data_IF_870358250388
#
_entry.id   IF_870358250388
#
_cell.length_a   1.000
_cell.length_b   1.000
_cell.length_c   1.000
_cell.angle_alpha   90.00
_cell.angle_beta   90.00
_cell.angle_gamma   90.00
#
_symmetry.space_group_name_H-M   'P 1'
#
loop_
_entity.id
_entity.type
_entity.pdbx_description
1 polymer ?
#
# COMPACT_ATOMS: atom_id res chain seq x y z
N UNK A 1 -11.30 -8.30 3.15
CA UNK A 1 -10.04 -8.46 3.84
C UNK A 1 -9.77 -7.43 5.07
N UNK A 2 -9.19 -7.98 6.07
CA UNK A 2 -8.29 -7.07 7.24
C UNK A 2 -6.70 -6.87 6.61
N UNK A 3 -6.36 -5.74 7.17
CA UNK A 3 -5.11 -4.98 6.67
C UNK A 3 -4.38 -4.98 7.61
N UNK A 4 -4.54 -5.27 9.37
CA UNK A 4 -3.74 -5.39 10.53
C UNK A 4 -2.72 -6.74 10.35
N UNK A 5 -2.66 -7.44 9.81
CA UNK A 5 -1.66 -8.78 9.81
C UNK A 5 -0.71 -8.44 8.69
N UNK A 6 -1.05 -7.19 7.36
CA UNK A 6 0.03 -6.79 6.36
C UNK A 6 0.48 -5.83 7.39
N UNK A 7 0.20 -4.74 7.73
CA UNK A 7 0.50 -3.56 8.56
C UNK A 7 1.54 -4.01 9.34
N UNK A 8 1.30 -5.21 10.42
CA UNK A 8 2.04 -5.67 11.52
C UNK A 8 3.23 -6.52 10.38
N UNK A 9 2.91 -7.35 9.56
CA UNK A 9 4.12 -7.94 8.46
C UNK A 9 4.85 -6.67 7.94
N UNK A 10 4.68 -5.69 7.71
CA UNK A 10 5.40 -4.50 7.17
C UNK A 10 6.31 -4.37 7.92
N UNK A 11 5.75 -3.60 9.26
CA UNK A 11 6.33 -3.17 10.42
C UNK A 11 7.58 -3.94 10.87
N UNK A 12 7.17 -5.46 11.38
CA UNK A 12 7.80 -6.43 11.59
C UNK A 12 9.58 -6.79 10.51
N UNK A 13 9.56 -6.49 8.86
CA UNK A 13 9.92 -7.08 8.32
C UNK A 13 10.57 -5.53 7.00
N UNK A 14 10.28 -4.31 7.69
CA UNK A 14 10.66 -3.42 6.98
C UNK A 14 11.02 -2.17 8.29
N UNK A 15 12.16 -2.26 8.40
CA UNK A 15 13.03 -1.41 9.69
C UNK A 15 13.32 -0.21 9.23
N UNK A 16 13.50 0.07 8.01
CA UNK A 16 13.42 1.53 7.33
C UNK A 16 12.55 2.53 7.68
N UNK A 17 11.21 1.51 7.85
CA UNK A 17 10.03 2.91 8.15
C UNK A 17 9.86 2.58 10.06
N UNK A 18 10.69 2.54 10.64
CA UNK A 18 10.26 2.54 12.01
C UNK A 18 9.00 2.49 12.19
N UNK A 19 8.20 1.52 12.30
CA UNK A 19 6.97 1.20 12.67
C UNK A 19 5.49 2.53 11.99
N UNK A 20 6.32 3.69 11.05
CA UNK A 20 5.54 4.50 10.42
C UNK A 20 4.87 3.68 8.81
N UNK A 21 3.90 2.63 9.11
CA UNK A 21 3.10 1.89 8.41
C UNK A 21 1.68 1.72 8.71
N UNK A 22 0.74 2.85 8.20
CA UNK A 22 -0.74 3.03 7.91
C UNK A 22 -1.41 1.82 7.37
N UNK A 23 -2.57 2.03 8.04
CA UNK A 23 -4.08 1.88 6.87
C UNK A 23 -4.71 2.79 6.43
N UNK A 24 -4.98 3.17 4.54
CA UNK A 24 -5.41 4.20 4.86
C UNK A 24 -6.78 3.62 3.54
N UNK A 25 -8.04 3.50 3.58
CA UNK A 25 -9.36 3.53 3.00
C UNK A 25 -8.96 3.73 1.52
N UNK A 26 -8.20 5.19 1.06
CA UNK A 26 -8.28 5.57 -0.36
C UNK A 26 -6.81 6.06 -0.24
N UNK A 27 -6.02 5.79 -1.82
CA UNK A 27 -4.90 6.57 -1.89
C UNK A 27 -4.82 8.02 -1.67
N UNK A 28 -6.37 8.95 -2.21
CA UNK A 28 -6.43 10.51 -1.82
C UNK A 28 -6.66 10.66 -0.58
N UNK A 29 -7.01 9.89 0.36
CA UNK A 29 -6.51 10.32 1.88
C UNK A 29 -5.46 10.01 2.67
N UNK A 30 -4.24 9.62 1.82
CA UNK A 30 -3.16 9.68 2.49
C UNK A 30 -2.20 11.11 2.66
N UNK A 31 -2.10 11.81 1.39
CA UNK A 31 -1.60 13.55 2.01
C UNK A 31 -2.39 13.68 3.20
N UNK A 32 -3.92 14.04 3.60
CA UNK A 32 -4.63 14.47 4.87
C UNK A 32 -4.06 13.27 5.98
N UNK A 33 -4.34 12.36 5.79
CA UNK A 33 -3.61 11.38 6.60
C UNK A 33 -2.00 11.07 6.56
N UNK A 34 -1.52 12.21 6.22
CA UNK A 34 -0.01 11.99 6.32
C UNK A 34 0.61 12.64 7.52
N UNK A 35 0.19 12.27 8.79
CA UNK A 35 0.55 12.80 9.93
C UNK A 35 2.46 11.72 10.37
N UNK A 36 2.32 11.09 9.66
CA UNK A 36 4.00 9.54 9.97
C UNK A 36 5.39 10.71 9.16
N UNK A 37 5.97 10.29 9.88
CA UNK A 37 7.51 11.15 9.04
C UNK A 37 7.79 10.38 8.17
N UNK A 38 8.14 10.94 7.35
CA UNK A 38 8.78 10.04 6.50
C UNK A 38 10.28 9.64 6.59
N UNK A 39 10.21 8.23 5.96
CA UNK A 39 9.82 7.67 5.11
C UNK A 39 8.50 6.60 5.52
N UNK A 40 7.53 6.80 5.01
CA UNK A 40 6.33 5.80 5.64
C UNK A 40 5.57 4.99 4.35
N UNK A 41 4.66 3.90 5.14
CA UNK A 41 4.45 3.40 4.13
C UNK A 41 2.66 3.14 4.73
N UNK A 42 1.86 2.82 3.65
CA UNK A 42 0.27 3.04 3.73
C UNK A 42 0.10 1.96 3.05
N UNK A 43 -0.94 1.13 3.79
CA UNK A 43 -1.62 -0.37 2.85
C UNK A 43 -3.36 0.08 2.57
N UNK A 44 -3.56 0.09 1.33
CA UNK A 44 -4.76 0.35 0.96
C UNK A 44 -5.01 -0.42 0.45
N UNK A 45 -6.68 -1.02 0.34
CA UNK A 45 -7.49 -2.08 -0.01
C UNK A 45 -7.52 -2.15 -1.45
N UNK A 46 -7.23 -2.97 -2.69
CA UNK A 46 -7.99 -2.90 -3.47
C UNK A 46 -9.27 -3.67 -4.16
N UNK A 47 -9.06 -3.49 -5.70
CA UNK A 47 -10.43 -4.17 -5.79
C UNK A 47 -10.72 -6.05 -5.70
N UNK A 48 -11.60 -6.30 -5.34
CA UNK A 48 -11.78 -7.81 -5.01
C UNK A 48 -11.98 -8.63 -6.25
N UNK A 49 -11.92 -9.70 -6.45
CA UNK A 49 -11.91 -10.22 -7.92
C UNK A 49 -13.07 -11.31 -7.75
N UNK A 50 -14.27 -11.81 -8.22
CA UNK A 50 -14.43 -12.75 -7.26
C UNK A 50 -14.41 -14.05 -8.55
N UNK A 51 -14.36 -14.71 -8.28
CA UNK A 51 -13.94 -16.51 -9.54
C UNK A 51 -15.37 -16.99 -9.91
N UNK A 52 -15.52 -17.85 -10.65
CA UNK A 52 -16.82 -18.71 -11.00
C UNK A 52 -17.45 -18.81 -9.57
N UNK A 53 -18.61 -19.17 -9.56
CA UNK A 53 -19.87 -19.51 -8.93
C UNK A 53 -20.00 -20.92 -8.96
N UNK A 54 -19.07 -21.93 -7.97
CA UNK A 54 -19.18 -23.73 -8.22
C UNK A 54 -20.44 -23.63 -7.25
N UNK A 55 -21.21 -23.48 -6.68
CA UNK A 55 -22.52 -24.02 -6.27
C UNK A 55 -23.80 -23.66 -6.71
N UNK A 56 -24.93 -23.99 -7.51
CA UNK A 56 -25.89 -23.49 -7.89
C UNK A 56 -27.19 -23.16 -6.60
N UNK A 57 -26.84 -23.77 -5.67
CA UNK A 57 -27.77 -23.64 -4.88
C UNK A 57 -27.19 -22.95 -3.06
N UNK A 58 -25.62 -22.76 -3.60
CA UNK A 58 -25.28 -22.08 -2.43
C UNK A 58 -24.23 -20.99 -3.21
N UNK A 59 -23.73 -19.89 -2.29
CA UNK A 59 -22.65 -18.92 -2.85
C UNK A 59 -21.28 -19.76 -1.95
N UNK A 60 -20.93 -20.07 -2.87
CA UNK A 60 -19.52 -20.64 -3.50
C UNK A 60 -18.97 -20.17 -4.20
N UNK A 61 -17.67 -19.14 -3.95
CA UNK A 61 -16.96 -19.08 -5.44
C UNK A 61 -15.07 -18.66 -4.70
N UNK A 62 -14.62 -18.81 -5.66
CA UNK A 62 -13.41 -18.66 -4.99
C UNK A 62 -13.21 -16.35 -5.36
N UNK A 63 -12.69 -16.06 -3.97
CA UNK A 63 -12.10 -14.52 -3.86
C UNK A 63 -11.18 -14.16 -3.49
N UNK A 64 -10.35 -13.27 -4.76
CA UNK A 64 -9.10 -12.54 -4.63
C UNK A 64 -9.84 -11.25 -4.58
N UNK A 65 -8.87 -11.00 -2.98
CA UNK A 65 -8.73 -9.66 -2.17
C UNK A 65 -7.33 -8.96 -2.86
N UNK A 66 -7.52 -7.69 -3.15
CA UNK A 66 -6.19 -7.50 -3.67
C UNK A 66 -5.72 -5.95 -2.42
N UNK A 67 -4.36 -5.80 -2.35
CA UNK A 67 -4.27 -4.60 -1.50
C UNK A 67 -2.52 -3.91 -2.17
N UNK A 68 -2.70 -2.85 -2.32
CA UNK A 68 -1.62 -1.68 -2.59
C UNK A 68 -0.57 -1.40 -1.43
N UNK A 69 0.25 -1.52 -1.63
CA UNK A 69 1.23 -0.99 -0.60
C UNK A 69 2.16 0.51 -0.91
N UNK A 70 1.55 1.83 -0.54
CA UNK A 70 2.20 2.81 -1.08
C UNK A 70 3.41 3.43 -0.27
N UNK A 71 4.35 3.90 -0.51
CA UNK A 71 5.45 4.42 -0.16
C UNK A 71 5.50 5.78 -0.44
N UNK A 72 5.55 6.34 0.82
CA UNK A 72 6.04 7.81 0.77
C UNK A 72 7.38 8.39 1.17
N UNK A 73 8.05 8.89 0.13
CA UNK A 73 9.18 9.18 0.76
C UNK A 73 9.53 10.80 0.12
N UNK A 74 10.72 11.24 1.26
CA UNK A 74 11.30 13.12 0.90
C UNK A 74 11.37 12.99 -0.11
N UNK A 75 11.12 14.07 -1.48
CA UNK A 75 12.47 14.62 -2.47
C UNK A 75 13.16 15.82 -2.38
N UNK A 76 12.84 16.27 -0.86
CA UNK A 76 13.94 17.58 -0.85
C UNK A 76 14.55 18.04 -1.39
N UNK A 77 15.55 16.56 -1.56
CA UNK A 77 17.10 16.60 -1.99
C UNK A 77 16.65 17.07 -3.47
N UNK A 78 16.00 16.92 -4.41
CA UNK A 78 16.35 16.79 -5.76
C UNK A 78 14.49 17.40 -6.31
N UNK A 79 13.85 18.13 -6.00
CA UNK A 79 12.45 18.31 -5.91
C UNK A 79 11.90 18.35 -7.57
N UNK A 80 13.34 18.63 -8.43
CA UNK A 80 13.26 19.22 -9.50
C UNK A 80 13.39 17.76 -10.34
N UNK A 81 14.58 16.64 -10.12
CA UNK A 81 14.63 15.34 -10.70
C UNK A 81 15.15 16.11 -11.83
N UNK A 82 15.87 17.26 -11.16
CA UNK A 82 17.08 16.97 -11.96
C UNK A 82 18.54 16.56 -11.99
N UNK A 83 18.63 15.80 -10.90
CA UNK A 83 19.86 14.63 -10.81
C UNK A 83 19.92 13.26 -10.88
N UNK A 84 18.21 12.83 -11.07
CA UNK A 84 17.51 11.81 -11.19
C UNK A 84 17.50 11.52 -13.33
N UNK A 85 17.89 12.76 -13.49
CA UNK A 85 18.09 12.27 -15.20
C UNK A 85 18.97 12.14 -16.14
N UNK A 86 19.67 11.39 -15.03
CA UNK A 86 21.24 10.49 -16.11
C UNK A 86 20.26 8.97 -16.25
N UNK A 87 20.29 9.05 -17.20
CA UNK A 87 20.05 8.26 -18.36
C UNK A 87 21.25 7.26 -18.31
N UNK A 88 21.30 5.95 -17.75
CA UNK A 88 21.93 5.22 -17.58
C UNK A 88 22.22 4.53 -19.38
N UNK A 89 22.96 4.97 -20.02
CA UNK A 89 23.14 4.38 -21.02
C UNK A 89 24.64 3.57 -20.94
#
# INVERSE_FOLDING_TARGET
MKLTPIIAALRARCPLFENRVGGAAQFKAIPEAGKLRLPAAYVVPSEDVTGEQKSQTDYWQDLTEGFSVIVVLSNERDEKGQWASYDAV
#
